data_IF_558091567779
#
_entry.id   IF_558091567779
#
_cell.length_a   1.000
_cell.length_b   1.000
_cell.length_c   1.000
_cell.angle_alpha   90.00
_cell.angle_beta   90.00
_cell.angle_gamma   90.00
#
_symmetry.space_group_name_H-M   'P 1'
#
loop_
_entity.id
_entity.type
_entity.pdbx_description
1 polymer ?
#
# COMPACT_ATOMS: atom_id res chain seq x y z
N UNK A 1 24.60 -16.12 9.66
CA UNK A 1 23.05 -15.02 9.38
C UNK A 1 22.57 -14.78 10.41
N UNK A 2 22.09 -14.04 10.76
CA UNK A 2 20.95 -14.11 11.58
C UNK A 2 19.52 -14.20 11.41
N UNK A 3 18.98 -14.13 12.35
CA UNK A 3 17.50 -14.71 12.44
C UNK A 3 16.50 -14.11 11.61
N UNK A 4 16.63 -12.46 12.11
CA UNK A 4 16.53 -11.68 11.05
C UNK A 4 16.57 -11.59 9.67
N UNK A 5 17.94 -12.00 9.65
CA UNK A 5 18.11 -11.46 7.88
C UNK A 5 17.45 -13.11 7.31
N UNK A 6 17.14 -14.06 7.97
CA UNK A 6 16.39 -15.39 7.45
C UNK A 6 15.06 -14.95 7.10
N UNK A 7 14.22 -14.19 8.17
CA UNK A 7 13.12 -14.28 8.47
C UNK A 7 12.56 -12.97 7.30
N UNK A 8 13.76 -11.59 6.97
CA UNK A 8 13.74 -10.63 5.63
C UNK A 8 13.83 -11.39 4.20
N UNK A 9 14.39 -12.68 3.97
CA UNK A 9 14.53 -13.20 3.07
C UNK A 9 13.26 -13.85 2.25
N UNK A 10 12.78 -14.67 3.35
CA UNK A 10 11.53 -15.37 3.22
C UNK A 10 10.67 -14.29 2.85
N UNK A 11 10.04 -13.30 3.41
CA UNK A 11 9.24 -12.13 3.10
C UNK A 11 9.65 -11.41 2.08
N UNK A 12 10.82 -11.51 1.36
CA UNK A 12 11.94 -11.16 -0.04
C UNK A 12 10.82 -12.05 -0.77
N UNK A 13 10.87 -13.39 -0.68
CA UNK A 13 11.25 -14.43 -1.70
C UNK A 13 9.32 -14.53 -1.74
N UNK A 14 8.88 -14.42 -0.32
CA UNK A 14 6.98 -14.87 -0.84
C UNK A 14 6.65 -13.66 -1.61
N UNK A 15 6.92 -12.16 -1.58
CA UNK A 15 6.43 -10.92 -2.34
C UNK A 15 6.85 -11.65 -3.91
N UNK A 16 8.13 -11.99 -4.29
CA UNK A 16 8.27 -12.57 -5.73
C UNK A 16 7.27 -13.97 -6.05
N UNK A 17 7.27 -14.56 -5.10
CA UNK A 17 6.34 -15.62 -5.90
C UNK A 17 4.97 -14.86 -6.27
N UNK A 18 4.28 -14.53 -5.22
CA UNK A 18 2.84 -13.52 -5.54
C UNK A 18 2.91 -12.80 -6.72
N UNK A 19 3.80 -12.16 -6.87
CA UNK A 19 4.40 -11.28 -7.93
C UNK A 19 4.14 -12.45 -10.13
N UNK A 20 4.96 -13.04 -9.48
CA UNK A 20 5.16 -13.60 -10.92
C UNK A 20 4.09 -14.87 -10.87
N UNK A 21 3.63 -15.59 -9.45
CA UNK A 21 2.25 -16.79 -9.69
C UNK A 21 1.59 -16.36 -9.47
N UNK A 22 1.25 -15.28 -9.02
CA UNK A 22 -0.03 -15.03 -8.30
C UNK A 22 -0.38 -15.36 -6.39
N UNK A 23 -1.11 -14.52 -5.98
CA UNK A 23 -1.19 -15.57 -4.52
C UNK A 23 -1.60 -17.16 -4.27
N UNK A 24 -2.68 -18.05 -4.26
CA UNK A 24 -2.89 -19.28 -4.73
C UNK A 24 -1.47 -19.92 -5.03
N UNK A 25 -0.78 -19.39 -6.21
CA UNK A 25 0.16 -20.14 -6.41
C UNK A 25 1.46 -20.33 -6.05
N UNK A 26 1.89 -19.15 -4.96
CA UNK A 26 3.17 -18.70 -4.27
C UNK A 26 3.08 -20.30 -2.68
N UNK A 27 2.83 -21.02 -3.18
CA UNK A 27 3.06 -22.00 -2.24
C UNK A 27 4.44 -21.83 -1.16
N UNK A 28 4.31 -22.23 0.32
CA UNK A 28 5.36 -22.82 1.00
C UNK A 28 6.63 -23.20 0.97
N UNK A 29 6.22 -24.52 0.05
CA UNK A 29 7.79 -25.14 -0.33
C UNK A 29 8.33 -23.91 -1.69
N UNK A 30 7.82 -23.68 -2.86
CA UNK A 30 7.63 -22.62 -3.30
C UNK A 30 9.03 -21.17 -2.82
N UNK A 31 8.32 -20.40 -2.01
CA UNK A 31 8.78 -20.01 -1.15
C UNK A 31 10.00 -20.49 -0.47
N UNK A 32 10.36 -21.38 -0.02
CA UNK A 32 11.14 -22.24 0.48
C UNK A 32 12.25 -22.25 0.08
N UNK A 33 11.83 -22.65 -1.35
CA UNK A 33 12.85 -22.86 -2.35
C UNK A 33 13.22 -21.51 -2.81
N UNK A 34 12.62 -20.53 -3.12
CA UNK A 34 13.06 -19.00 -3.33
C UNK A 34 14.10 -18.17 -2.62
N UNK A 35 13.59 -18.62 -1.32
CA UNK A 35 14.47 -17.64 -0.38
C UNK A 35 15.81 -18.91 0.02
N UNK A 36 16.34 -20.02 -0.72
CA UNK A 36 16.60 -20.41 -0.15
C UNK A 36 17.05 -21.83 1.28
N UNK A 37 15.96 -22.04 1.85
CA UNK A 37 15.78 -22.55 3.24
C UNK A 37 14.60 -23.95 3.34
N UNK A 38 14.80 -24.72 4.19
CA UNK A 38 13.53 -25.58 4.28
C UNK A 38 12.73 -25.08 4.44
N UNK A 39 11.31 -25.85 4.32
CA UNK A 39 10.03 -25.55 4.63
C UNK A 39 10.02 -25.52 6.62
N UNK A 40 10.34 -26.56 7.21
CA UNK A 40 11.08 -26.10 8.35
C UNK A 40 11.39 -24.87 8.94
N UNK A 41 12.42 -24.19 7.92
CA UNK A 41 12.74 -22.84 8.74
C UNK A 41 11.52 -22.34 8.12
N UNK A 42 10.57 -21.92 7.32
CA UNK A 42 9.62 -21.59 7.45
C UNK A 42 8.93 -21.68 8.68
N UNK A 43 8.13 -22.64 8.64
CA UNK A 43 7.23 -22.82 9.71
C UNK A 43 7.79 -22.68 11.15
N UNK A 44 9.27 -22.39 11.47
CA UNK A 44 9.87 -21.88 12.39
C UNK A 44 9.84 -20.91 12.55
N UNK A 45 9.64 -19.42 11.68
CA UNK A 45 9.82 -17.88 11.83
C UNK A 45 8.04 -17.89 11.74
N UNK A 46 7.20 -18.32 10.95
CA UNK A 46 5.97 -18.43 10.53
C UNK A 46 5.09 -18.90 11.58
N UNK A 47 4.87 -19.73 11.46
CA UNK A 47 3.85 -20.84 11.77
C UNK A 47 3.44 -21.84 10.59
N UNK A 48 2.04 -20.93 10.08
CA UNK A 48 1.61 -20.62 8.97
C UNK A 48 2.09 -19.86 7.88
N UNK A 49 0.91 -20.85 6.98
CA UNK A 49 1.36 -19.89 5.44
C UNK A 49 0.36 -18.70 5.71
N UNK A 50 -0.92 -18.54 6.49
CA UNK A 50 -1.75 -16.94 6.84
C UNK A 50 -0.62 -16.59 7.74
N UNK A 51 0.05 -16.69 8.86
CA UNK A 51 1.27 -15.88 9.27
C UNK A 51 2.50 -14.84 8.49
N UNK A 52 2.52 -16.05 7.50
CA UNK A 52 3.54 -15.86 6.40
C UNK A 52 3.21 -14.16 6.05
N UNK A 53 1.86 -14.62 5.18
CA UNK A 53 1.18 -13.69 4.15
C UNK A 53 0.78 -12.34 5.29
N UNK A 54 0.82 -12.53 6.39
CA UNK A 54 0.04 -11.71 7.52
C UNK A 54 1.71 -10.54 6.94
N UNK A 55 3.12 -11.24 7.81
CA UNK A 55 4.27 -10.79 7.80
C UNK A 55 4.82 -9.95 6.49
N UNK A 56 4.29 -10.39 5.54
CA UNK A 56 4.16 -9.79 4.21
C UNK A 56 3.54 -8.57 4.03
N UNK A 57 2.15 -8.45 4.40
CA UNK A 57 0.97 -7.73 4.67
C UNK A 57 1.64 -6.55 5.17
N UNK A 58 2.43 -6.59 6.95
CA UNK A 58 2.91 -5.77 7.84
C UNK A 58 3.63 -4.94 7.16
N UNK A 59 5.01 -5.90 6.47
CA UNK A 59 6.02 -5.18 6.12
C UNK A 59 5.64 -4.30 4.94
N UNK A 60 5.02 -4.32 4.15
CA UNK A 60 4.44 -3.16 3.23
C UNK A 60 3.38 -2.19 3.36
N UNK A 61 2.70 -2.27 5.44
CA UNK A 61 2.54 -1.34 5.83
C UNK A 61 3.64 -0.30 6.46
N UNK A 62 4.82 -0.91 7.12
CA UNK A 62 5.88 -0.51 7.37
C UNK A 62 6.90 0.58 6.69
N UNK A 63 6.71 -0.30 5.06
CA UNK A 63 7.03 0.51 4.42
C UNK A 63 6.17 1.89 3.25
N UNK A 64 5.08 2.32 3.67
CA UNK A 64 4.42 2.80 3.67
C UNK A 64 4.14 3.89 4.65
N UNK A 65 4.73 3.58 6.29
CA UNK A 65 4.14 4.51 7.43
C UNK A 65 5.80 5.27 6.87
N UNK A 66 6.91 4.18 6.61
CA UNK A 66 8.21 5.33 6.28
C UNK A 66 8.03 6.27 5.03
N UNK A 67 7.90 5.86 4.14
CA UNK A 67 7.16 6.84 3.03
C UNK A 67 6.54 7.74 3.24
N UNK A 68 5.64 7.89 4.43
CA UNK A 68 4.42 9.10 4.68
C UNK A 68 5.60 9.80 5.67
N UNK A 69 6.27 9.40 6.61
CA UNK A 69 7.36 9.76 7.76
C UNK A 69 8.02 10.57 6.86
N UNK A 70 8.54 9.94 5.92
CA UNK A 70 9.84 11.12 4.94
C UNK A 70 9.56 12.13 3.96
N UNK A 71 7.79 11.86 3.89
CA UNK A 71 7.29 12.74 3.07
C UNK A 71 7.45 14.48 3.76
N UNK A 72 7.61 15.37 2.82
CA UNK A 72 7.88 17.11 2.64
C UNK A 72 6.69 17.37 2.56
N UNK A 73 6.02 17.71 3.29
CA UNK A 73 4.23 18.07 2.42
C UNK A 73 4.50 20.05 2.53
N UNK A 74 5.23 20.68 1.12
CA UNK A 74 5.36 22.19 1.64
C UNK A 74 4.97 22.60 0.28
N UNK A 75 4.38 24.20 0.14
CA UNK A 75 4.29 25.09 -1.01
C UNK A 75 3.47 26.27 -0.34
N UNK A 76 3.22 27.35 -1.02
CA UNK A 76 2.69 28.48 -0.67
C UNK A 76 0.83 28.37 -1.11
N UNK A 77 0.44 27.23 -1.55
CA UNK A 77 -1.04 27.02 -2.27
C UNK A 77 -1.59 25.47 -1.95
N UNK A 78 -2.93 25.11 -1.66
CA UNK A 78 -3.14 23.92 -1.09
C UNK A 78 -2.52 22.86 -2.28
N UNK A 79 -3.11 23.29 -3.34
CA UNK A 79 -2.73 23.07 -5.04
C UNK A 79 -0.88 22.34 -5.03
N UNK A 80 -0.09 22.99 -4.51
CA UNK A 80 1.68 22.75 -4.02
C UNK A 80 1.39 21.47 -2.97
N UNK A 81 0.96 21.44 -1.85
CA UNK A 81 0.89 20.66 -0.99
C UNK A 81 -0.16 19.45 -0.82
N UNK A 82 -0.89 19.58 -1.74
CA UNK A 82 -1.55 18.62 -2.22
C UNK A 82 -0.76 17.54 -3.42
N UNK A 83 0.31 18.01 -4.28
CA UNK A 83 1.15 17.42 -5.20
C UNK A 83 2.16 16.99 -4.19
N UNK A 84 2.32 17.54 -3.57
CA UNK A 84 3.34 16.81 -2.44
C UNK A 84 2.97 15.81 -1.94
N UNK A 85 1.74 15.61 -1.51
CA UNK A 85 1.28 14.77 -0.56
C UNK A 85 0.93 13.17 -1.43
N UNK A 86 0.13 13.71 -2.70
CA UNK A 86 0.19 12.80 -4.02
C UNK A 86 1.11 12.11 -4.45
N UNK A 87 1.91 12.85 -4.49
CA UNK A 87 3.80 12.11 -4.98
C UNK A 87 3.94 11.18 -3.94
N UNK A 88 4.31 11.46 -2.54
CA UNK A 88 4.74 10.76 -1.58
C UNK A 88 3.97 9.31 -1.92
N UNK A 89 2.36 9.28 -1.72
CA UNK A 89 1.57 8.07 -1.72
C UNK A 89 1.69 7.20 -2.71
N UNK A 90 1.86 8.39 -4.04
CA UNK A 90 2.20 7.74 -5.64
C UNK A 90 3.71 7.03 -5.55
N UNK A 91 4.08 7.31 -5.05
CA UNK A 91 5.89 7.04 -5.26
C UNK A 91 6.05 5.25 -4.31
N UNK A 92 5.06 5.67 -3.32
CA UNK A 92 4.92 4.15 -2.86
C UNK A 92 3.85 2.89 -3.77
N UNK A 93 2.98 3.21 -4.30
CA UNK A 93 1.67 2.31 -4.66
C UNK A 93 2.57 2.17 -6.20
N UNK A 94 3.33 2.97 -7.11
CA UNK A 94 4.06 2.23 -8.22
C UNK A 94 4.66 1.67 -7.99
N UNK A 95 5.54 0.78 -6.95
CA UNK A 95 6.23 -0.40 -6.36
C UNK A 95 5.46 -1.35 -7.15
N UNK A 96 6.17 -2.25 -7.73
CA UNK A 96 5.49 -4.00 -7.96
C UNK A 96 5.30 -4.00 -6.61
N UNK A 97 5.70 -4.43 -5.14
CA UNK A 97 5.59 -4.79 -3.94
C UNK A 97 4.17 -4.61 -3.82
N UNK A 98 3.56 -3.68 -3.82
CA UNK A 98 2.04 -2.94 -3.87
C UNK A 98 1.00 -4.18 -4.61
N UNK A 99 0.99 -4.26 -4.86
CA UNK A 99 0.40 -5.46 -6.21
C UNK A 99 0.07 -6.95 -4.92
N UNK A 100 1.39 -7.45 -4.93
CA UNK A 100 1.86 -8.44 -3.94
C UNK A 100 0.85 -8.39 -2.54
N UNK A 101 0.79 -7.58 -1.83
CA UNK A 101 0.37 -6.64 -0.90
C UNK A 101 -1.58 -6.58 -0.71
N UNK A 102 -1.72 -6.04 -1.96
CA UNK A 102 -3.44 -6.01 -2.52
C UNK A 102 -3.55 -7.49 -2.60
N UNK A 103 -2.97 -8.32 -3.55
CA UNK A 103 -3.57 -9.90 -3.85
C UNK A 103 -3.57 -10.76 -2.13
N UNK A 104 -2.69 -10.10 -1.50
CA UNK A 104 -2.88 -10.63 0.64
C UNK A 104 -4.02 -10.32 0.63
N UNK A 105 -4.34 -8.94 0.97
CA UNK A 105 -5.12 -8.79 1.73
C UNK A 105 -6.64 -9.02 0.93
N UNK A 106 -6.67 -8.95 -0.14
CA UNK A 106 -8.18 -9.16 -1.14
C UNK A 106 -8.80 -10.82 -0.93
N UNK A 107 -7.60 -11.42 -1.17
CA UNK A 107 -7.25 -13.03 -0.73
C UNK A 107 -7.44 -13.23 0.62
N UNK A 108 -6.92 -12.84 1.78
CA UNK A 108 -7.28 -13.45 3.02
C UNK A 108 -8.76 -13.14 3.86
N UNK A 109 -8.75 -11.65 3.07
CA UNK A 109 -9.83 -11.12 3.43
C UNK A 109 -11.37 -11.64 3.15
N UNK A 110 -11.21 -12.34 1.84
CA UNK A 110 -12.77 -13.15 0.88
C UNK A 110 -12.59 -13.74 1.02
N UNK A 111 -11.44 -14.98 1.47
CA UNK A 111 -10.97 -16.80 2.02
C UNK A 111 -12.23 -17.47 2.39
N UNK A 112 -13.26 -18.63 2.48
CA UNK A 112 -14.21 -18.28 3.94
C UNK A 112 -13.31 -19.09 4.38
N UNK A 113 -12.48 -19.75 4.26
CA UNK A 113 -11.40 -20.67 5.06
C UNK A 113 -10.07 -19.73 5.59
N UNK A 114 -10.20 -18.83 5.61
CA UNK A 114 -9.28 -18.07 6.45
C UNK A 114 -9.31 -17.70 7.89
N UNK A 115 -8.89 -17.70 8.76
CA UNK A 115 -8.82 -17.44 10.70
C UNK A 115 -9.66 -16.32 11.05
N UNK A 116 -10.63 -16.26 11.80
CA UNK A 116 -10.94 -15.17 11.80
C UNK A 116 -9.89 -14.32 12.97
N UNK A 117 -8.89 -14.75 13.43
CA UNK A 117 -7.64 -13.73 14.33
C UNK A 117 -6.85 -13.28 12.86
N UNK A 118 -6.85 -14.32 11.73
CA UNK A 118 -5.92 -13.44 10.46
C UNK A 118 -6.86 -12.21 9.92
N UNK A 119 -7.95 -12.49 9.85
CA UNK A 119 -8.92 -11.28 9.92
C UNK A 119 -8.87 -10.22 10.50
N UNK A 120 -9.23 -10.59 11.59
CA UNK A 120 -8.50 -9.49 12.35
C UNK A 120 -7.43 -9.03 12.49
N UNK A 121 -6.58 -9.59 12.37
CA UNK A 121 -5.12 -8.87 12.34
C UNK A 121 -5.13 -8.44 11.12
N UNK A 122 -5.07 -8.18 10.11
CA UNK A 122 -5.42 -7.38 8.89
C UNK A 122 -5.99 -6.32 9.18
N UNK A 123 -7.35 -6.40 9.66
CA UNK A 123 -8.29 -4.99 9.75
C UNK A 123 -7.29 -4.25 11.03
N UNK A 124 -6.64 -4.67 11.82
CA UNK A 124 -6.02 -3.74 12.76
C UNK A 124 -4.87 -3.57 12.20
N UNK A 125 -4.16 -4.02 11.56
CA UNK A 125 -3.02 -3.73 10.91
C UNK A 125 -3.34 -1.82 9.83
N UNK A 126 -4.71 -2.35 8.79
CA UNK A 126 -5.22 -1.03 8.21
C UNK A 126 -5.38 -0.07 9.07
N UNK A 127 -6.17 -0.38 9.94
CA UNK A 127 -6.61 0.87 11.45
C UNK A 127 -4.97 1.72 11.47
N UNK A 128 -4.13 1.13 11.54
CA UNK A 128 -2.82 1.95 12.11
C UNK A 128 -2.45 2.35 10.88
N UNK A 129 -2.31 2.49 9.41
CA UNK A 129 -2.21 3.65 8.28
C UNK A 129 -3.38 4.67 8.37
N UNK A 130 -4.32 4.72 9.36
CA UNK A 130 -5.02 6.14 9.65
C UNK A 130 -4.41 6.68 10.61
N UNK A 131 -2.97 6.29 11.23
CA UNK A 131 -2.38 7.39 12.54
C UNK A 131 -1.84 8.37 11.85
N UNK A 132 -1.02 8.50 10.95
CA UNK A 132 -0.33 9.23 10.29
C UNK A 132 -0.94 10.15 9.03
N UNK A 133 -1.97 9.77 8.36
CA UNK A 133 -2.73 10.40 7.19
C UNK A 133 -3.01 11.88 8.14
N UNK A 134 -3.48 11.63 9.29
CA UNK A 134 -4.29 12.91 9.70
C UNK A 134 -3.03 13.95 9.61
N UNK A 135 -1.83 14.06 10.13
CA UNK A 135 -1.04 14.74 10.17
C UNK A 135 -0.36 15.26 8.88
N UNK A 136 -0.55 14.72 7.51
CA UNK A 136 -0.47 15.05 6.16
C UNK A 136 -1.49 15.83 5.85
N UNK A 137 -2.51 15.41 6.22
CA UNK A 137 -3.86 16.36 6.21
C UNK A 137 -3.53 17.58 6.34
N UNK A 138 -3.44 17.64 7.63
CA UNK A 138 -3.16 18.89 8.63
C UNK A 138 -1.87 19.50 7.67
N UNK A 139 -0.81 19.25 6.96
CA UNK A 139 0.06 19.78 6.41
C UNK A 139 -0.43 20.44 5.02
N UNK A 140 -1.04 20.05 4.31
CA UNK A 140 -2.18 19.69 3.41
C UNK A 140 -2.97 21.28 3.33
N UNK A 141 -4.09 21.12 4.74
CA UNK A 141 -5.26 21.64 4.94
C UNK A 141 -4.80 23.31 4.99
N UNK A 142 -3.71 23.02 6.05
CA UNK A 142 -3.32 23.71 6.87
C UNK A 142 -4.27 24.32 8.56
N UNK A 143 -4.38 25.46 9.58
CA UNK A 143 -4.99 25.28 10.92
C UNK A 143 -6.26 25.70 10.52
N UNK A 144 -7.07 25.97 9.59
CA UNK A 144 -8.06 26.31 9.58
C UNK A 144 -9.23 25.31 9.93
N UNK A 145 -9.35 24.35 9.10
CA UNK A 145 -10.10 23.14 9.00
C UNK A 145 -10.32 22.39 10.42
N UNK A 146 -11.48 21.98 11.10
CA UNK A 146 -11.65 20.73 11.82
C UNK A 146 -10.61 19.47 11.97
N UNK A 147 -10.27 18.90 12.95
CA UNK A 147 -10.00 17.79 13.29
C UNK A 147 -10.82 16.62 12.60
N UNK A 148 -11.74 16.58 12.89
CA UNK A 148 -13.02 15.42 11.98
C UNK A 148 -12.76 15.90 10.46
N UNK A 149 -13.03 16.73 9.72
CA UNK A 149 -12.68 17.24 8.60
C UNK A 149 -11.06 16.80 7.63
N UNK A 150 -10.11 17.32 8.49
CA UNK A 150 -8.88 16.65 8.45
C UNK A 150 -8.67 15.35 8.00
N UNK A 151 -9.25 14.64 9.21
CA UNK A 151 -9.28 12.89 9.09
C UNK A 151 -10.41 12.53 7.74
N UNK A 152 -11.27 12.77 7.54
CA UNK A 152 -12.12 12.13 6.12
C UNK A 152 -11.65 12.63 5.45
N UNK A 153 -10.84 14.30 5.21
CA UNK A 153 -10.25 14.51 3.93
C UNK A 153 -9.05 13.63 3.51
N UNK A 154 -8.11 13.70 4.41
CA UNK A 154 -6.76 12.89 4.70
C UNK A 154 -7.08 11.30 4.04
N UNK A 155 -8.35 10.33 4.72
CA UNK A 155 -9.11 9.38 4.22
C UNK A 155 -9.65 9.12 2.90
N UNK A 156 -10.10 10.45 2.56
CA UNK A 156 -10.46 10.08 0.93
C UNK A 156 -9.46 10.22 -0.46
N UNK A 157 -8.31 11.47 0.48
CA UNK A 157 -7.30 11.38 -0.53
C UNK A 157 -5.97 9.92 -0.79
N UNK A 158 -5.73 9.57 -0.16
CA UNK A 158 -5.46 8.25 0.31
C UNK A 158 -6.08 7.10 -0.33
N UNK A 159 -7.55 6.99 -0.38
CA UNK A 159 -8.67 6.16 -1.16
C UNK A 159 -8.29 6.58 -2.24
N UNK A 160 -8.27 7.68 -3.06
CA UNK A 160 -8.38 8.22 -4.31
C UNK A 160 -7.01 7.84 -4.92
N UNK A 161 -5.96 8.13 -4.36
CA UNK A 161 -4.43 8.15 -5.30
C UNK A 161 -4.22 6.25 -5.02
N UNK A 162 -5.15 5.68 -3.72
CA UNK A 162 -4.64 4.05 -4.02
C UNK A 162 -5.37 3.24 -5.09
N UNK A 163 -6.82 3.97 -5.30
CA UNK A 163 -7.68 3.50 -6.59
C UNK A 163 -7.30 3.87 -7.69
N UNK A 164 -6.23 5.03 -7.85
CA UNK A 164 -5.19 5.00 -9.25
C UNK A 164 -4.52 4.38 -9.81
N UNK A 165 -3.74 3.95 -8.43
CA UNK A 165 -2.89 2.93 -8.91
C UNK A 165 -2.90 1.47 -8.97
N UNK A 166 -4.35 1.23 -8.38
CA UNK A 166 -4.46 -0.12 -8.98
C UNK A 166 -5.13 -0.07 -10.64
N UNK A 167 -5.77 0.86 -10.41
CA UNK A 167 -6.47 1.23 -11.98
C UNK A 167 -5.33 0.91 -13.33
N UNK A 168 -4.27 1.44 -12.75
CA UNK A 168 -3.20 1.86 -13.44
C UNK A 168 -2.33 0.16 -13.46
N UNK A 169 -2.49 -0.30 -12.72
CA UNK A 169 -1.77 -2.14 -12.45
C UNK A 169 -2.46 -2.87 -13.33
N UNK A 170 -3.86 -2.59 -13.31
CA UNK A 170 -5.29 -3.41 -13.76
C UNK A 170 -5.05 -2.88 -15.20
N UNK A 171 -4.31 -1.76 -15.87
CA UNK A 171 -4.51 -1.54 -17.19
C UNK A 171 -3.37 -1.99 -17.75
N UNK A 172 -2.23 -1.58 -17.39
CA UNK A 172 -1.05 -2.51 -17.91
C UNK A 172 -0.56 -4.00 -17.73
N UNK A 173 -1.79 -4.96 -16.92
CA UNK A 173 -2.02 -6.09 -16.97
C UNK A 173 -2.69 -6.79 -18.59
N UNK A 174 -3.23 -6.00 -18.95
CA UNK A 174 -4.24 -6.00 -19.84
C UNK A 174 -3.75 -5.99 -21.13
N UNK A 175 -3.90 -6.77 -22.49
CA UNK A 175 -3.62 -6.48 -23.61
C UNK A 175 -4.12 -5.40 -25.06
N UNK A 176 -4.33 -4.45 -24.53
CA UNK A 176 -4.87 -3.38 -24.94
C UNK A 176 -4.20 -2.28 -25.08
N UNK A 177 -3.85 -1.71 -25.87
CA UNK A 177 -3.64 -0.38 -26.62
C UNK A 177 -3.90 1.10 -25.74
N UNK A 178 -3.14 0.90 -24.56
CA UNK A 178 -3.27 2.58 -23.35
C UNK A 178 -2.44 2.85 -23.34
N UNK A 179 -2.73 4.50 -23.12
CA UNK A 179 -1.86 5.61 -23.52
C UNK A 179 -0.43 5.81 -22.36
N UNK A 180 -0.22 4.20 -21.73
CA UNK A 180 1.13 4.06 -20.77
C UNK A 180 1.14 5.60 -19.78
N UNK A 181 1.73 5.59 -19.60
CA UNK A 181 2.76 6.59 -18.12
C UNK A 181 2.19 7.82 -18.20
N UNK A 182 2.17 8.36 -19.76
CA UNK A 182 1.82 9.97 -19.73
C UNK A 182 0.48 10.45 -19.80
N UNK A 183 -1.01 9.17 -19.70
CA UNK A 183 -2.27 9.35 -19.74
C UNK A 183 -2.16 9.00 -17.89
N UNK A 184 -1.32 8.48 -17.24
CA UNK A 184 -1.25 8.41 -15.91
C UNK A 184 -1.04 10.15 -15.64
N UNK A 185 0.57 10.55 -15.53
CA UNK A 185 0.72 11.88 -15.24
C UNK A 185 -0.32 13.07 -15.14
N UNK A 186 -0.83 12.69 -16.34
CA UNK A 186 -2.19 13.38 -16.87
C UNK A 186 -3.47 13.56 -16.07
N UNK A 187 -3.66 12.25 -15.52
CA UNK A 187 -4.24 11.85 -14.61
C UNK A 187 -4.08 12.58 -13.15
N UNK A 188 -2.93 12.05 -12.89
CA UNK A 188 -2.66 12.62 -11.37
C UNK A 188 -2.72 14.08 -11.50
N UNK A 189 -2.38 15.04 -12.55
CA UNK A 189 -2.07 16.27 -12.70
C UNK A 189 -3.62 16.80 -12.51
N UNK A 190 -4.67 16.19 -13.53
CA UNK A 190 -5.97 16.41 -12.97
C UNK A 190 -6.41 16.14 -11.85
N UNK A 191 -6.39 15.16 -11.27
CA UNK A 191 -6.46 15.04 -9.83
C UNK A 191 -6.26 15.65 -9.06
N UNK A 192 -4.99 16.43 -8.83
CA UNK A 192 -4.86 17.53 -7.96
C UNK A 192 -5.35 18.57 -8.26
N UNK A 193 -5.26 19.40 -9.00
CA UNK A 193 -6.12 20.38 -9.85
C UNK A 193 -7.43 20.14 -9.63
N UNK A 194 -8.25 19.10 -9.69
CA UNK A 194 -9.97 18.75 -9.30
C UNK A 194 -10.07 18.98 -7.50
N UNK A 195 -9.00 18.47 -6.90
CA UNK A 195 -9.52 18.31 -5.37
C UNK A 195 -8.81 19.81 -5.01
N UNK A 196 -7.86 20.34 -5.01
CA UNK A 196 -7.48 21.90 -4.92
C UNK A 196 -8.47 22.16 -5.30
N UNK A 197 -9.32 22.55 -6.13
CA UNK A 197 -10.21 23.66 -6.83
C UNK A 197 -11.41 23.27 -5.72
N UNK A 198 -11.50 21.94 -4.80
CA UNK A 198 -12.89 21.68 -4.47
C UNK A 198 -13.06 21.71 -2.80
N UNK A 199 -11.36 21.80 -2.36
CA UNK A 199 -10.91 22.19 -1.19
C UNK A 199 -10.43 23.35 -1.00
N UNK A 200 -10.43 24.50 -1.85
CA UNK A 200 -10.71 25.84 -1.85
C UNK A 200 -12.29 26.58 -1.64
N UNK A 201 -13.04 25.48 -2.38
CA UNK A 201 -14.51 26.05 -2.63
C UNK A 201 -15.29 25.81 -1.52
N UNK A 202 -14.50 24.57 -0.24
CA UNK A 202 -15.09 24.34 1.23
C UNK A 202 -14.59 25.34 2.05
N UNK A 203 -13.71 26.20 2.00
CA UNK A 203 -13.35 27.58 2.59
C UNK A 203 -13.89 28.57 2.66
#
# INVERSE_FOLDING_TARGET
MSDESTRARVVDAAVACILDEGFYRASSNKIAKRAGVTWGVIQYHFGTREALMLAVHERGLEELDRALADAVIEGDSIEARLSCFVDALWAYYRRPEFLAYMQIVLNLSHDPTTADSTRLALKASHDQVGVRLPAMGRAVLGDGPSDAHVVETSRFLYNVVRGLALDQDLLDAMPVEHSGSAAFDAQREELVRVLALALNAGR
#
